data_IF_343297533042
#
_entry.id   IF_343297533042
#
_cell.length_a   1.000
_cell.length_b   1.000
_cell.length_c   1.000
_cell.angle_alpha   90.00
_cell.angle_beta   90.00
_cell.angle_gamma   90.00
#
_symmetry.space_group_name_H-M   'P 1'
#
loop_
_entity.id
_entity.type
_entity.pdbx_description
1 polymer ?
#
# COMPACT_ATOMS: atom_id res chain seq x y z
N UNK A 1 -3.17 28.40 15.22
CA UNK A 1 -2.21 27.36 16.00
C UNK A 1 -3.11 26.73 16.71
N UNK A 2 -2.78 25.71 17.67
CA UNK A 2 -2.33 24.33 17.63
C UNK A 2 -2.58 22.97 17.02
N UNK A 3 -1.71 22.58 16.05
CA UNK A 3 -1.50 21.02 15.89
C UNK A 3 -0.18 20.49 15.76
N UNK A 4 0.73 21.23 14.60
CA UNK A 4 1.97 21.37 14.02
C UNK A 4 3.11 20.82 14.82
N UNK A 5 2.76 20.99 16.69
CA UNK A 5 3.82 20.78 17.78
C UNK A 5 3.40 19.24 18.30
N UNK A 6 2.60 19.09 18.18
CA UNK A 6 2.05 17.54 19.44
C UNK A 6 2.26 16.39 18.10
N UNK A 7 1.89 16.12 17.28
CA UNK A 7 2.69 15.13 15.99
C UNK A 7 4.10 14.93 15.64
N UNK A 8 4.38 15.81 15.57
CA UNK A 8 5.81 16.05 15.50
C UNK A 8 6.35 15.63 17.02
N UNK A 9 6.21 16.19 17.98
CA UNK A 9 6.43 15.56 19.32
C UNK A 9 6.06 14.04 19.56
N UNK A 10 5.19 13.56 19.46
CA UNK A 10 4.78 12.39 19.48
C UNK A 10 5.81 10.94 18.97
N UNK A 11 6.12 11.69 17.24
CA UNK A 11 6.70 10.88 16.64
C UNK A 11 8.46 11.07 17.04
N UNK A 12 8.96 11.91 17.60
CA UNK A 12 10.37 12.07 18.23
C UNK A 12 10.49 11.46 19.33
N UNK A 13 9.31 11.18 20.46
CA UNK A 13 9.14 10.53 21.47
C UNK A 13 9.41 9.06 21.24
N UNK A 14 9.20 8.23 19.83
CA UNK A 14 9.15 7.31 19.99
C UNK A 14 10.77 7.30 18.71
N UNK A 15 11.26 7.89 18.22
CA UNK A 15 12.70 7.88 17.54
C UNK A 15 13.29 7.18 18.59
N UNK A 16 14.25 6.25 17.89
CA UNK A 16 15.47 5.63 18.66
C UNK A 16 14.95 4.93 20.08
N UNK A 17 13.75 4.47 19.90
CA UNK A 17 13.19 3.98 21.22
C UNK A 17 12.63 2.44 20.59
N UNK A 18 12.73 1.44 21.30
CA UNK A 18 12.09 0.04 21.26
C UNK A 18 10.62 -0.37 21.16
N UNK A 19 9.96 -0.70 20.18
CA UNK A 19 8.57 -1.16 20.30
C UNK A 19 8.44 -2.28 20.56
N UNK A 20 7.24 -2.56 21.68
CA UNK A 20 7.06 -3.90 22.73
C UNK A 20 6.46 -4.12 22.05
N UNK A 21 4.59 -3.59 21.93
CA UNK A 21 3.50 -4.29 20.88
C UNK A 21 2.83 -3.20 20.40
N UNK A 22 1.92 -3.08 19.46
CA UNK A 22 1.56 -2.54 18.18
C UNK A 22 -0.19 -2.66 18.74
N UNK A 23 -0.86 -2.18 18.57
CA UNK A 23 -2.36 -2.03 18.34
C UNK A 23 -2.77 -1.01 17.22
N UNK A 24 -4.05 -2.01 16.19
CA UNK A 24 -4.03 -1.47 14.98
C UNK A 24 -5.52 -0.48 15.72
N UNK A 25 -6.33 -1.06 16.17
CA UNK A 25 -7.60 -1.08 16.48
C UNK A 25 -7.91 0.97 17.33
N UNK A 26 -6.90 1.07 17.58
CA UNK A 26 -6.80 2.08 18.62
C UNK A 26 -7.45 2.17 20.13
N UNK A 27 -6.94 1.03 20.53
CA UNK A 27 -7.46 0.55 21.78
C UNK A 27 -6.36 0.81 22.87
N UNK A 28 -6.29 1.57 24.11
CA UNK A 28 -5.80 1.75 24.83
C UNK A 28 -4.68 0.29 26.06
N UNK A 29 -5.78 -0.93 25.70
CA UNK A 29 -5.61 -1.87 26.68
C UNK A 29 -4.67 -2.91 26.05
N UNK A 30 -3.37 -2.32 26.26
CA UNK A 30 -2.68 -3.35 26.18
C UNK A 30 -1.98 -5.24 27.22
N UNK A 31 -2.24 -5.73 27.00
CA UNK A 31 -2.26 -6.98 27.40
C UNK A 31 -0.71 -7.88 27.10
N UNK A 32 -0.73 -8.77 28.02
CA UNK A 32 0.83 -9.72 27.72
C UNK A 32 0.69 -10.53 26.53
N UNK A 33 -0.89 -10.59 26.25
CA UNK A 33 -0.78 -11.43 25.08
C UNK A 33 -0.81 -10.36 23.83
N UNK A 34 -0.90 -8.75 23.58
CA UNK A 34 -0.83 -8.08 22.87
C UNK A 34 0.13 -8.13 22.04
N UNK A 35 -0.10 -8.51 20.52
CA UNK A 35 0.92 -8.42 19.64
C UNK A 35 1.80 -7.49 19.19
N UNK A 36 3.88 -8.03 18.80
CA UNK A 36 4.25 -7.32 19.26
C UNK A 36 4.13 -6.71 17.85
N UNK A 37 4.93 -5.56 16.91
CA UNK A 37 5.19 -4.51 15.68
C UNK A 37 5.25 -6.20 15.04
N UNK A 38 6.21 -7.00 14.65
CA UNK A 38 6.08 -8.04 13.65
C UNK A 38 5.04 -8.77 13.54
N UNK A 39 4.33 -9.18 14.80
CA UNK A 39 3.09 -9.73 14.51
C UNK A 39 1.97 -9.23 14.44
N UNK A 40 1.86 -8.22 14.53
CA UNK A 40 0.76 -6.86 13.67
C UNK A 40 1.07 -7.29 12.24
N UNK A 41 2.27 -7.09 11.73
CA UNK A 41 2.37 -6.71 9.90
C UNK A 41 1.73 -8.55 9.60
N UNK A 42 2.89 -9.05 10.71
CA UNK A 42 2.14 -10.71 9.81
C UNK A 42 0.51 -10.68 9.79
N UNK A 43 -0.31 -10.34 11.19
CA UNK A 43 -1.82 -10.28 11.00
C UNK A 43 -2.61 -9.49 9.89
N UNK A 44 -2.11 -8.90 9.58
CA UNK A 44 -2.46 -7.73 8.67
C UNK A 44 -2.46 -8.05 7.48
N UNK A 45 -0.99 -8.45 6.79
CA UNK A 45 -0.68 -9.57 5.66
C UNK A 45 -2.05 -10.73 5.62
N UNK A 46 -2.07 -11.31 6.62
CA UNK A 46 -2.82 -12.56 6.14
C UNK A 46 -4.37 -12.32 5.83
N UNK A 47 -4.65 -10.95 6.98
CA UNK A 47 -5.89 -10.65 6.52
C UNK A 47 -6.21 -9.68 5.31
N UNK A 48 -5.62 -8.96 4.73
CA UNK A 48 -5.08 -7.86 3.52
C UNK A 48 -4.27 -8.12 2.62
N UNK A 49 -3.39 -8.75 2.41
CA UNK A 49 -2.49 -9.46 1.81
C UNK A 49 -2.81 -10.36 0.39
N UNK A 50 -3.48 -9.65 -0.97
CA UNK A 50 -4.12 -10.66 -1.78
C UNK A 50 -2.66 -11.10 -2.54
N UNK A 51 -1.53 -10.52 -2.70
CA UNK A 51 -1.13 -10.96 -4.04
C UNK A 51 0.12 -12.35 -3.92
N UNK A 52 -0.20 -13.57 -2.80
CA UNK A 52 0.18 -14.60 -2.81
C UNK A 52 -0.77 -15.04 -1.65
N UNK A 53 -0.65 -16.98 -1.97
CA UNK A 53 -1.02 -17.58 -1.04
C UNK A 53 0.16 -18.20 -0.12
N UNK A 54 1.55 -18.03 -0.13
CA UNK A 54 2.49 -18.01 0.77
C UNK A 54 2.31 -16.67 1.93
N UNK A 55 2.04 -17.31 2.84
CA UNK A 55 2.36 -16.46 4.12
C UNK A 55 3.66 -15.31 4.06
N UNK A 56 4.58 -16.09 4.14
CA UNK A 56 5.58 -15.64 3.86
C UNK A 56 5.83 -14.36 2.98
N UNK A 57 5.47 -14.48 1.73
CA UNK A 57 5.69 -13.48 0.89
C UNK A 57 4.94 -12.22 1.18
N UNK A 58 3.17 -12.49 1.75
CA UNK A 58 2.28 -11.80 1.79
C UNK A 58 3.05 -10.72 2.96
N UNK A 59 3.51 -11.69 4.07
CA UNK A 59 4.63 -10.64 5.14
C UNK A 59 5.37 -9.65 4.50
N UNK A 60 6.41 -10.47 3.65
CA UNK A 60 7.49 -9.88 3.40
C UNK A 60 7.09 -8.44 2.64
N UNK A 61 6.10 -8.64 1.62
CA UNK A 61 5.35 -7.56 1.04
C UNK A 61 5.05 -6.55 1.91
N UNK A 62 4.25 -7.40 2.94
CA UNK A 62 3.36 -6.08 4.06
C UNK A 62 4.52 -5.08 4.69
N UNK A 63 5.88 -5.82 5.04
CA UNK A 63 6.60 -5.56 5.75
C UNK A 63 7.68 -4.30 4.79
N UNK A 64 7.42 -4.40 3.84
CA UNK A 64 8.41 -3.61 2.45
C UNK A 64 7.84 -2.65 2.44
N UNK A 65 6.45 -1.94 2.42
CA UNK A 65 6.24 -1.17 1.73
C UNK A 65 4.35 -1.15 2.56
N UNK A 66 3.36 -2.14 1.99
CA UNK A 66 1.90 -2.14 1.99
C UNK A 66 1.21 -1.87 3.35
N UNK A 67 1.86 -2.47 4.77
CA UNK A 67 1.35 -2.02 5.99
C UNK A 67 1.48 -0.86 5.98
N UNK A 68 2.51 -0.15 5.77
CA UNK A 68 2.45 1.41 6.30
C UNK A 68 2.38 2.61 5.09
N UNK A 69 1.84 2.17 3.60
CA UNK A 69 1.76 2.74 3.14
C UNK A 69 0.18 2.17 2.56
N UNK A 70 -0.88 2.68 2.29
CA UNK A 70 -2.18 1.80 1.87
C UNK A 70 -2.91 2.66 1.17
N UNK A 71 -2.72 2.36 0.04
CA UNK A 71 -4.07 2.75 -1.23
C UNK A 71 -5.15 2.47 -0.77
N UNK A 72 -5.70 3.51 -0.53
CA UNK A 72 -7.20 2.91 -0.46
C UNK A 72 -8.06 2.69 -1.65
N UNK A 73 -7.77 2.23 -2.57
CA UNK A 73 -8.39 1.17 -4.55
C UNK A 73 -8.12 0.18 -3.55
N UNK A 74 -6.95 -0.54 -3.21
CA UNK A 74 -6.90 -1.73 -2.92
C UNK A 74 -7.08 -2.35 -1.58
N UNK A 75 -7.62 -1.20 -0.38
CA UNK A 75 -7.22 -1.98 0.93
C UNK A 75 -8.27 -0.99 1.66
N UNK A 76 -9.06 -1.49 2.44
CA UNK A 76 -10.41 -1.60 3.45
C UNK A 76 -9.78 0.28 4.48
N UNK A 77 -10.12 0.78 4.65
CA UNK A 77 -9.89 2.00 5.78
C UNK A 77 -9.62 1.36 6.87
N UNK A 78 -8.97 1.56 7.88
CA UNK A 78 -8.53 2.00 9.27
C UNK A 78 -9.97 1.81 9.82
N UNK A 79 -10.31 0.69 11.11
CA UNK A 79 -11.61 0.96 11.95
C UNK A 79 -11.58 2.39 12.89
N UNK A 80 -10.43 2.45 13.19
CA UNK A 80 -9.59 3.59 13.95
C UNK A 80 -8.91 4.90 13.26
N UNK A 81 -8.93 5.60 13.50
CA UNK A 81 -8.06 6.94 12.98
C UNK A 81 -6.70 7.08 13.68
N UNK A 82 -6.62 5.92 15.03
CA UNK A 82 -5.35 6.15 15.38
C UNK A 82 -4.84 5.01 15.70
N UNK A 83 -3.49 4.24 15.72
CA UNK A 83 -2.65 3.05 15.94
C UNK A 83 -2.15 3.43 17.51
N UNK A 84 -1.98 2.31 18.63
CA UNK A 84 -1.53 2.78 19.43
C UNK A 84 0.12 2.37 20.10
N UNK A 85 0.96 2.50 20.34
CA UNK A 85 2.26 1.98 20.35
C UNK A 85 2.98 2.15 21.37
N UNK A 86 3.02 0.82 22.07
CA UNK A 86 3.64 0.11 23.60
C UNK A 86 5.18 0.43 23.52
N UNK A 87 5.94 1.10 23.47
CA UNK A 87 7.84 1.26 23.94
C UNK A 87 7.82 1.27 24.76
N UNK A 88 9.47 0.91 24.65
CA UNK A 88 9.98 0.87 26.29
C UNK A 88 10.79 2.92 26.51
N UNK A 89 10.87 3.01 27.95
CA UNK A 89 11.44 3.92 28.47
C UNK A 89 12.12 3.53 29.39
N UNK A 90 13.22 4.24 29.71
CA UNK A 90 14.48 4.06 30.67
C UNK A 90 13.70 4.05 32.43
N UNK A 91 12.19 4.32 32.29
CA UNK A 91 11.61 4.09 33.63
C UNK A 91 10.43 2.62 33.45
N UNK A 92 10.67 2.17 32.14
CA UNK A 92 10.00 0.81 32.02
C UNK A 92 9.00 0.98 30.82
N UNK A 93 7.96 1.34 30.36
CA UNK A 93 7.11 1.58 29.15
C UNK A 93 5.87 2.89 29.13
N UNK A 94 5.98 3.22 27.75
CA UNK A 94 4.97 3.98 27.98
C UNK A 94 3.90 3.97 26.11
N UNK A 95 2.78 4.67 26.22
CA UNK A 95 2.06 4.47 25.52
C UNK A 95 2.35 5.80 24.43
N UNK A 96 2.21 5.35 22.74
CA UNK A 96 1.95 6.32 22.48
C UNK A 96 0.91 6.48 21.30
N UNK A 97 -0.28 6.98 21.16
CA UNK A 97 -1.20 7.48 20.20
C UNK A 97 -0.94 8.18 18.57
N UNK A 98 -0.63 7.38 17.84
CA UNK A 98 0.00 7.67 15.93
C UNK A 98 -1.72 8.08 15.31
N UNK A 99 -1.59 9.31 15.10
CA UNK A 99 -3.07 9.32 14.28
C UNK A 99 -2.46 8.45 12.72
N UNK A 100 -3.97 7.96 11.84
CA UNK A 100 -3.40 7.59 10.48
C UNK A 100 -3.38 9.29 9.31
N UNK A 101 -2.64 9.03 8.28
CA UNK A 101 -2.57 10.23 7.50
C UNK A 101 -2.81 9.50 6.74
N UNK A 102 -3.76 10.69 5.64
CA UNK A 102 -4.40 10.51 4.52
C UNK A 102 -3.91 11.40 3.74
N UNK A 103 -3.15 11.09 2.84
CA UNK A 103 -2.45 11.94 1.23
C UNK A 103 -3.89 11.85 0.22
N UNK A 104 -3.89 12.65 -0.49
CA UNK A 104 -4.06 12.34 -1.76
C UNK A 104 -3.61 13.42 -2.73
N UNK A 105 -2.97 12.41 -4.14
CA UNK A 105 -2.20 12.73 -5.19
C UNK A 105 -2.87 13.29 -5.82
N UNK A 106 -4.60 13.86 -6.01
CA UNK A 106 -5.22 14.67 -7.27
C UNK A 106 -5.52 16.05 -6.08
N UNK A 107 -5.83 17.28 -6.59
CA UNK A 107 -6.47 18.37 -6.26
C UNK A 107 -8.15 17.50 -5.73
N UNK A 108 -8.46 18.17 -4.70
CA UNK A 108 -9.85 17.59 -4.24
C UNK A 108 -10.25 19.33 -3.82
N UNK A 109 -11.15 19.48 -4.16
CA UNK A 109 -11.87 20.93 -4.07
C UNK A 109 -12.08 21.24 -2.57
N UNK A 110 -12.70 20.09 -1.87
CA UNK A 110 -13.77 20.10 -0.76
C UNK A 110 -13.12 18.77 0.08
N UNK A 111 -12.03 19.27 0.48
CA UNK A 111 -11.28 17.76 0.84
C UNK A 111 -10.84 18.35 2.91
N UNK A 112 -11.14 19.81 2.25
CA UNK A 112 -11.63 20.13 4.12
C UNK A 112 -12.75 20.34 4.36
N UNK A 113 -13.61 20.16 3.88
CA UNK A 113 -15.09 20.27 4.40
C UNK A 113 -15.68 18.69 4.93
N UNK A 114 -14.91 17.70 4.24
CA UNK A 114 -15.07 16.16 5.11
C UNK A 114 -13.46 15.64 5.91
N UNK A 115 -12.90 16.35 5.86
CA UNK A 115 -11.56 15.47 6.46
C UNK A 115 -10.46 17.00 7.45
N UNK A 116 -10.58 16.39 8.32
CA UNK A 116 -9.48 17.51 8.79
C UNK A 116 -7.96 17.55 8.31
N UNK A 117 -7.72 18.24 7.67
CA UNK A 117 -6.65 18.42 6.80
C UNK A 117 -5.20 19.37 7.27
N UNK A 118 -4.14 18.14 7.47
CA UNK A 118 -2.82 18.73 8.10
C UNK A 118 -2.45 19.58 7.13
N UNK A 119 -2.09 20.63 7.16
CA UNK A 119 -1.69 21.59 6.41
C UNK A 119 -0.18 21.62 6.02
N UNK A 120 0.58 20.83 6.93
CA UNK A 120 1.68 21.30 7.52
C UNK A 120 2.36 20.28 6.14
N UNK A 121 1.45 19.20 5.79
CA UNK A 121 1.94 18.39 4.33
C UNK A 121 0.75 18.85 3.20
N UNK A 122 0.22 20.08 2.99
CA UNK A 122 -0.74 20.74 2.19
C UNK A 122 0.61 20.76 1.25
N UNK A 123 0.93 20.67 0.00
CA UNK A 123 2.03 21.35 -1.00
C UNK A 123 1.15 22.47 -1.57
N UNK A 124 1.89 23.24 -1.56
CA UNK A 124 1.04 24.73 -2.41
C UNK A 124 1.27 24.03 -3.85
N UNK A 125 1.45 22.85 -4.53
CA UNK A 125 1.54 22.32 -5.71
C UNK A 125 0.36 23.05 -6.56
N UNK A 126 0.57 24.15 -7.59
CA UNK A 126 -0.36 24.38 -8.18
C UNK A 126 -0.35 23.60 -9.35
N UNK A 127 -0.59 22.44 -9.51
CA UNK A 127 -1.24 20.99 -10.49
C UNK A 127 -1.69 22.17 -11.49
N UNK A 128 -0.98 22.48 -12.61
CA UNK A 128 -1.31 22.65 -13.94
C UNK A 128 -1.68 21.50 -14.69
N UNK A 129 -2.89 21.18 -14.89
CA UNK A 129 -3.91 20.22 -15.31
C UNK A 129 -3.32 20.17 -17.18
N UNK A 130 -2.94 19.86 -17.51
CA UNK A 130 -1.80 19.71 -19.03
C UNK A 130 -3.06 17.97 -19.11
N UNK A 131 -4.17 18.16 -18.84
CA UNK A 131 -5.05 16.85 -19.29
C UNK A 131 -5.77 17.79 -20.65
N UNK A 132 -4.98 17.62 -21.18
CA UNK A 132 -5.58 17.65 -23.27
C UNK A 132 -5.71 16.25 -23.42
N UNK A 133 -6.70 15.15 -22.75
CA UNK A 133 -7.04 13.74 -22.94
C UNK A 133 -7.26 13.94 -24.39
N UNK A 134 -6.38 12.83 -24.78
CA UNK A 134 -6.20 12.42 -26.53
C UNK A 134 -7.50 11.65 -26.59
N UNK A 135 -8.56 12.50 -26.06
CA UNK A 135 -10.36 11.66 -26.87
C UNK A 135 -10.14 11.24 -28.33
N UNK A 136 -9.13 11.70 -28.95
CA UNK A 136 -9.08 11.34 -30.42
C UNK A 136 -8.03 9.68 -30.43
N UNK A 137 -9.13 8.86 -30.52
CA UNK A 137 -8.46 7.96 -30.99
C UNK A 137 -8.51 5.95 -29.67
N UNK A 138 -8.97 6.68 -28.73
CA UNK A 138 -9.28 5.15 -28.44
C UNK A 138 -10.26 4.79 -28.75
N UNK A 139 -9.92 3.88 -29.96
CA UNK A 139 -11.10 3.25 -30.79
C UNK A 139 -11.42 2.09 -30.04
N UNK A 140 -12.08 2.11 -28.91
CA UNK A 140 -13.16 1.35 -27.91
C UNK A 140 -13.17 0.14 -28.63
N UNK A 141 -12.02 -0.91 -28.73
CA UNK A 141 -12.06 -2.39 -28.89
C UNK A 141 -13.56 -3.22 -29.01
N UNK A 142 -14.30 -3.30 -30.45
CA UNK A 142 -15.29 -3.72 -30.93
C UNK A 142 -15.34 -4.92 -30.06
N UNK A 143 -16.03 -5.37 -29.31
CA UNK A 143 -16.85 -6.86 -28.47
C UNK A 143 -16.33 -7.93 -29.63
N UNK A 144 -16.21 -8.83 -29.31
CA UNK A 144 -15.35 -10.05 -30.08
C UNK A 144 -17.00 -10.02 -31.24
N UNK A 145 -17.22 -9.22 -32.29
CA UNK A 145 -18.67 -10.32 -33.06
C UNK A 145 -18.15 -11.75 -32.93
N UNK A 146 -19.35 -12.82 -32.83
CA UNK A 146 -19.67 -14.06 -32.97
C UNK A 146 -18.94 -14.23 -34.08
N UNK A 147 -17.52 -14.89 -34.28
CA UNK A 147 -16.78 -15.74 -34.85
C UNK A 147 -17.43 -17.32 -35.25
N UNK A 148 -18.34 -16.71 -35.97
CA UNK A 148 -18.94 -18.25 -36.23
C UNK A 148 -18.01 -18.83 -37.53
N UNK A 149 -16.76 -19.14 -37.00
CA UNK A 149 -15.92 -20.03 -38.12
C UNK A 149 -15.50 -21.07 -37.40
N UNK A 150 -15.23 -22.40 -37.54
CA UNK A 150 -14.51 -23.87 -36.77
C UNK A 150 -12.86 -23.10 -36.99
N UNK A 151 -12.94 -22.93 -35.43
CA UNK A 151 -11.52 -22.28 -34.82
C UNK A 151 -10.50 -23.74 -34.66
N UNK A 152 -9.52 -23.52 -35.65
CA UNK A 152 -8.83 -25.12 -35.34
C UNK A 152 -8.10 -24.63 -34.15
N UNK A 153 -8.62 -26.05 -32.90
CA UNK A 153 -8.14 -25.45 -31.71
C UNK A 153 -6.55 -25.83 -31.37
N UNK A 154 -6.43 -26.70 -32.49
CA UNK A 154 -4.67 -27.08 -32.37
C UNK A 154 -3.41 -25.93 -32.64
N UNK A 155 -4.02 -25.12 -33.82
CA UNK A 155 -3.50 -23.64 -33.98
C UNK A 155 -3.67 -22.97 -32.73
N UNK A 156 -4.98 -22.81 -32.29
CA UNK A 156 -4.94 -21.58 -30.95
C UNK A 156 -4.15 -22.16 -29.97
N UNK A 157 -4.13 -23.77 -29.65
CA UNK A 157 -3.19 -24.03 -28.93
C UNK A 157 -1.86 -23.88 -29.08
N UNK A 158 -1.22 -23.87 -30.15
CA UNK A 158 0.26 -23.99 -30.72
C UNK A 158 0.63 -22.06 -30.32
N UNK A 159 -0.45 -21.23 -30.62
CA UNK A 159 -0.30 -19.92 -30.97
C UNK A 159 -0.56 -19.46 -29.04
N UNK A 160 -1.18 -20.01 -28.33
CA UNK A 160 -0.83 -19.72 -26.84
C UNK A 160 -0.16 -20.09 -26.93
N UNK A 161 0.83 -21.64 -26.52
CA UNK A 161 2.28 -22.08 -26.35
C UNK A 161 3.45 -21.50 -26.36
N UNK A 162 3.65 -20.86 -27.39
CA UNK A 162 4.68 -19.91 -28.58
C UNK A 162 4.60 -18.46 -27.44
N UNK A 163 3.28 -17.96 -27.20
CA UNK A 163 2.83 -16.68 -26.38
C UNK A 163 3.69 -17.05 -24.65
N UNK A 164 3.05 -18.22 -23.93
CA UNK A 164 3.28 -18.58 -22.84
C UNK A 164 4.99 -18.96 -23.13
N UNK A 165 5.86 -19.40 -23.91
CA UNK A 165 6.98 -19.45 -24.01
C UNK A 165 8.08 -18.14 -24.12
N UNK A 166 7.36 -17.19 -24.78
CA UNK A 166 7.51 -15.95 -25.32
C UNK A 166 8.29 -15.25 -23.88
N UNK A 167 6.82 -15.13 -23.29
CA UNK A 167 6.42 -14.60 -22.32
C UNK A 167 7.61 -15.34 -20.97
N UNK A 168 7.66 -16.56 -20.75
CA UNK A 168 8.85 -17.09 -20.02
C UNK A 168 10.66 -16.37 -20.27
N UNK A 169 10.47 -16.23 -21.63
CA UNK A 169 12.06 -16.20 -21.92
C UNK A 169 12.22 -14.70 -21.54
N UNK A 170 11.37 -13.70 -22.11
CA UNK A 170 11.45 -12.26 -21.59
C UNK A 170 11.44 -12.09 -19.90
N UNK A 171 10.54 -12.28 -19.03
CA UNK A 171 10.57 -12.96 -17.66
C UNK A 171 12.52 -13.20 -17.09
N UNK A 172 13.09 -14.13 -17.83
CA UNK A 172 14.03 -14.79 -17.67
C UNK A 172 15.10 -13.99 -17.64
N UNK A 173 15.01 -12.91 -19.16
CA UNK A 173 16.07 -11.92 -19.40
C UNK A 173 16.14 -10.89 -18.00
N UNK A 174 14.37 -10.44 -17.57
CA UNK A 174 14.61 -9.55 -16.74
C UNK A 174 14.90 -9.91 -15.13
N UNK A 175 14.72 -11.05 -15.05
CA UNK A 175 15.49 -11.89 -14.05
C UNK A 175 16.75 -11.44 -13.99
N UNK A 176 17.83 -12.35 -15.00
CA UNK A 176 19.19 -11.71 -15.51
C UNK A 176 19.64 -10.06 -15.63
N UNK A 177 18.59 -9.30 -15.97
CA UNK A 177 19.11 -7.76 -15.35
C UNK A 177 18.62 -7.34 -14.29
N UNK A 178 18.34 -7.98 -13.64
CA UNK A 178 17.89 -7.53 -12.14
C UNK A 178 19.67 -8.02 -11.16
N UNK A 179 19.86 -9.23 -11.53
CA UNK A 179 21.31 -9.86 -10.65
C UNK A 179 22.50 -8.94 -11.34
N UNK A 180 22.63 -8.53 -11.75
CA UNK A 180 24.12 -7.51 -12.41
C UNK A 180 23.32 -6.34 -11.83
N UNK A 181 24.17 -5.85 -10.87
CA UNK A 181 24.01 -4.34 -10.42
C UNK A 181 25.03 -3.32 -10.85
N UNK A 182 25.79 -4.08 -12.11
CA UNK A 182 27.07 -3.13 -12.62
C UNK A 182 26.36 -2.61 -14.39
N UNK A 183 25.21 -1.64 -14.41
CA UNK A 183 25.55 -0.98 -15.32
C UNK A 183 25.15 0.56 -14.46
#
# INVERSE_FOLDING_TARGET
MPDMNIQQLMIKKLIGKEVLHVNLDGNDTFIDASPTAEQVIQIWADENEQISRNPYARWQYANSGSFYYRDAWFYLLPESNTIQIKYKTDSGSSVAEIPFLVHSSSALTDFAEQCTVNTTYGSKSEMHYNSKSNTSKTSRSIAPKNITSPVNKKELAKKLKDLMKKNEKETLIKKRDKIDPLW
#
